data_IF_918173443256
#
_entry.id   IF_918173443256
#
_cell.length_a   1.000
_cell.length_b   1.000
_cell.length_c   1.000
_cell.angle_alpha   90.00
_cell.angle_beta   90.00
_cell.angle_gamma   90.00
#
_symmetry.space_group_name_H-M   'P 1'
#
loop_
_entity.id
_entity.type
_entity.pdbx_description
1 polymer ?
#
# COMPACT_ATOMS: atom_id res chain seq x y z
N UNK A 1 -13.86 15.70 6.94
CA UNK A 1 -14.04 15.07 5.67
C UNK A 1 -15.37 13.96 5.80
N UNK A 2 -15.99 13.57 4.68
CA UNK A 2 -17.13 12.59 4.71
C UNK A 2 -16.07 10.99 3.98
N UNK A 3 -16.35 10.51 5.13
CA UNK A 3 -15.25 9.25 4.72
C UNK A 3 -15.79 8.33 3.74
N UNK A 4 -17.43 8.38 3.95
CA UNK A 4 -18.18 7.56 3.18
C UNK A 4 -18.35 8.26 1.74
N UNK A 5 -17.68 8.92 1.29
CA UNK A 5 -17.84 9.44 -0.19
C UNK A 5 -16.43 9.05 -1.18
N UNK A 6 -17.59 8.18 -2.37
CA UNK A 6 -16.79 7.79 -3.16
C UNK A 6 -16.45 8.61 -4.46
N UNK A 7 -15.26 8.70 -4.91
CA UNK A 7 -14.62 9.82 -6.21
C UNK A 7 -14.31 8.74 -6.90
N UNK A 8 -14.74 9.25 -8.20
CA UNK A 8 -14.36 8.67 -9.74
C UNK A 8 -13.61 9.35 -10.63
N UNK A 9 -12.25 8.81 -10.06
CA UNK A 9 -10.57 9.19 -10.92
C UNK A 9 -10.46 8.43 -12.26
N UNK A 10 -10.06 9.49 -13.70
CA UNK A 10 -10.28 9.02 -14.49
C UNK A 10 -8.11 8.67 -14.95
N UNK A 11 -7.69 7.98 -15.32
CA UNK A 11 -5.99 7.61 -15.67
C UNK A 11 -5.88 7.28 -16.90
N UNK A 12 -4.61 7.69 -17.58
CA UNK A 12 -4.32 7.10 -18.51
C UNK A 12 -3.79 5.32 -17.78
N UNK A 13 -3.89 4.33 -18.98
CA UNK A 13 -3.09 3.14 -18.56
C UNK A 13 -1.68 3.00 -17.80
N UNK A 14 -0.97 4.17 -18.36
CA UNK A 14 1.00 4.29 -17.93
C UNK A 14 0.81 5.11 -16.38
N UNK A 15 -0.60 6.01 -15.80
CA UNK A 15 -0.47 6.86 -14.88
C UNK A 15 -0.98 5.96 -13.85
N UNK A 16 -1.90 5.21 -14.39
CA UNK A 16 -2.47 3.86 -13.26
C UNK A 16 -1.41 2.98 -12.61
N UNK A 17 -1.09 2.47 -14.19
CA UNK A 17 0.93 1.62 -13.63
C UNK A 17 1.14 2.04 -12.63
N UNK A 18 1.86 2.98 -12.61
CA UNK A 18 2.72 3.95 -11.59
C UNK A 18 1.87 4.08 -10.48
N UNK A 19 0.40 4.58 -10.78
CA UNK A 19 0.29 4.53 -9.15
C UNK A 19 -0.23 3.32 -8.17
N UNK A 20 -0.59 1.77 -8.98
CA UNK A 20 -0.14 0.38 -8.82
C UNK A 20 0.86 0.46 -8.29
N UNK A 21 2.55 0.75 -9.02
CA UNK A 21 3.71 0.61 -8.58
C UNK A 21 3.85 1.10 -7.41
N UNK A 22 3.97 2.38 -6.60
CA UNK A 22 3.66 3.24 -6.25
C UNK A 22 3.10 2.16 -4.63
N UNK A 23 1.81 2.34 -4.87
CA UNK A 23 0.80 1.45 -3.99
C UNK A 23 1.55 0.79 -3.32
N UNK A 24 1.91 -0.51 -4.11
CA UNK A 24 3.44 -1.73 -3.93
C UNK A 24 4.04 -1.75 -3.16
N UNK A 25 5.02 -0.78 -3.41
CA UNK A 25 6.27 -0.34 -3.06
C UNK A 25 5.86 0.58 -1.35
N UNK A 26 4.65 0.96 -1.07
CA UNK A 26 4.36 1.19 0.11
C UNK A 26 3.56 0.28 0.78
N UNK A 27 2.83 -0.75 0.78
CA UNK A 27 2.49 -2.07 0.72
C UNK A 27 3.80 -2.90 1.94
N UNK A 28 4.55 -2.91 0.89
CA UNK A 28 5.96 -3.78 0.88
C UNK A 28 7.03 -3.14 1.99
N UNK A 29 7.04 -1.77 1.79
CA UNK A 29 7.57 -0.68 3.20
C UNK A 29 7.20 -1.14 4.39
N UNK A 30 5.77 -1.22 4.48
CA UNK A 30 5.00 -1.32 6.04
C UNK A 30 4.89 -2.77 6.04
N UNK A 31 4.95 -3.40 5.33
CA UNK A 31 5.17 -5.10 5.47
C UNK A 31 6.60 -5.44 6.44
N UNK A 32 7.41 -4.94 5.82
CA UNK A 32 8.73 -4.77 6.48
C UNK A 32 8.94 -3.95 7.87
N UNK A 33 8.63 -3.12 8.00
CA UNK A 33 8.71 -2.24 9.07
C UNK A 33 7.79 -3.13 10.11
N UNK A 34 6.82 -3.91 10.05
CA UNK A 34 6.38 -4.70 10.53
C UNK A 34 7.10 -5.84 11.46
N UNK A 35 7.86 -6.28 10.15
CA UNK A 35 8.72 -7.80 10.20
C UNK A 35 9.76 -7.08 10.60
N UNK A 36 10.57 -6.34 10.78
CA UNK A 36 11.77 -5.95 11.59
C UNK A 36 11.23 -5.42 12.65
N UNK A 37 10.29 -4.46 13.15
CA UNK A 37 9.97 -4.36 14.53
C UNK A 37 9.26 -5.79 15.67
N UNK A 38 9.29 -6.62 14.69
CA UNK A 38 8.59 -8.10 15.96
C UNK A 38 9.90 -8.97 15.56
N UNK A 39 10.99 -9.33 14.17
CA UNK A 39 12.47 -9.99 14.88
C UNK A 39 13.80 -9.38 14.77
N UNK A 40 13.44 -8.21 14.51
CA UNK A 40 14.85 -7.55 13.81
C UNK A 40 15.69 -7.88 12.53
N UNK A 41 14.62 -8.19 11.62
CA UNK A 41 15.58 -9.05 10.72
C UNK A 41 14.48 -7.66 9.05
N UNK A 42 15.13 -7.41 8.61
CA UNK A 42 14.80 -6.24 7.00
C UNK A 42 15.89 -6.64 6.21
N UNK A 43 15.48 -6.33 4.84
CA UNK A 43 16.26 -6.58 3.80
C UNK A 43 16.91 -5.36 3.36
N UNK A 44 18.28 -5.73 2.57
CA UNK A 44 18.91 -4.42 2.79
C UNK A 44 18.92 -3.04 2.21
N UNK A 45 19.70 -2.29 2.66
CA UNK A 45 18.73 -0.58 2.87
C UNK A 45 17.58 0.04 2.52
N UNK A 46 16.42 -1.34 3.46
CA UNK A 46 15.54 -0.85 3.72
C UNK A 46 15.38 0.33 5.09
N UNK A 47 14.35 1.25 4.79
CA UNK A 47 14.27 2.37 5.81
C UNK A 47 13.01 1.69 6.30
N UNK A 48 13.07 1.78 7.60
CA UNK A 48 11.77 1.76 8.65
C UNK A 48 10.46 2.86 8.96
N UNK A 49 9.49 2.83 8.82
CA UNK A 49 8.69 4.11 8.55
C UNK A 49 8.30 4.44 10.36
N UNK A 50 7.67 5.61 10.20
CA UNK A 50 7.35 5.83 11.78
C UNK A 50 6.31 5.35 12.00
N UNK A 51 6.16 4.42 12.62
CA UNK A 51 5.28 4.13 13.45
C UNK A 51 5.42 3.66 14.81
N UNK A 52 3.66 3.59 15.92
CA UNK A 52 4.38 2.79 17.29
C UNK A 52 4.90 1.47 17.64
N UNK A 53 4.08 0.80 16.61
CA UNK A 53 4.53 -0.87 16.84
C UNK A 53 4.35 -1.41 15.90
N UNK A 54 4.54 -3.05 15.57
CA UNK A 54 4.23 -3.94 14.06
C UNK A 54 3.12 -4.27 14.04
N UNK A 55 1.88 -3.82 15.53
CA UNK A 55 0.32 -3.86 14.93
C UNK A 55 -0.17 -2.59 14.03
N UNK A 56 0.46 -1.49 14.33
CA UNK A 56 0.34 -0.27 13.29
C UNK A 56 0.71 -0.41 12.08
N UNK A 57 2.05 -1.03 12.03
CA UNK A 57 2.67 -1.29 10.58
C UNK A 57 1.98 -2.48 10.15
N UNK A 58 1.73 -3.30 10.18
CA UNK A 58 0.23 -4.12 9.89
C UNK A 58 -0.73 -3.86 9.25
N UNK A 59 -1.61 -2.81 10.13
CA UNK A 59 -3.03 -2.64 9.89
C UNK A 59 -2.60 -1.38 8.79
N UNK A 60 -1.80 -0.62 8.51
CA UNK A 60 -1.18 0.15 7.26
C UNK A 60 -1.10 -0.61 5.90
N UNK A 61 -0.32 -1.79 6.35
CA UNK A 61 -0.27 -2.39 5.11
C UNK A 61 -1.46 -3.37 4.43
N UNK A 62 -1.84 -3.61 5.40
CA UNK A 62 -3.62 -4.08 4.89
C UNK A 62 -4.51 -2.96 4.56
N UNK A 63 -4.37 -1.85 4.66
CA UNK A 63 -4.59 -1.05 4.18
C UNK A 63 -4.71 -0.79 2.71
N UNK A 64 -3.56 -0.77 2.80
CA UNK A 64 -2.43 -0.84 1.19
C UNK A 64 -2.66 -1.23 -0.02
N UNK A 65 -2.88 -2.65 0.95
CA UNK A 65 -3.05 -4.00 0.07
C UNK A 65 -4.45 -3.90 -0.32
N UNK A 66 -5.54 -3.27 0.75
CA UNK A 66 -7.29 -3.17 0.08
C UNK A 66 -7.47 -1.98 -1.08
N UNK A 67 -6.45 -0.64 -0.83
CA UNK A 67 -6.71 -0.15 -2.12
C UNK A 67 -6.33 -0.74 -3.22
N UNK A 68 -4.94 -1.38 -3.42
CA UNK A 68 -4.21 -2.16 -4.18
C UNK A 68 -5.41 -2.83 -5.06
N UNK A 69 -5.99 -3.99 -4.53
CA UNK A 69 -6.72 -4.63 -4.59
C UNK A 69 -8.29 -4.27 -5.61
N UNK A 70 -8.29 -3.38 -4.83
CA UNK A 70 -9.77 -2.81 -5.44
C UNK A 70 -9.44 -1.50 -6.94
N UNK A 71 -7.94 -1.07 -6.87
CA UNK A 71 -7.59 -0.39 -8.13
C UNK A 71 -6.93 -1.53 -9.18
N UNK A 72 -6.55 -2.63 -8.86
CA UNK A 72 -6.20 -3.96 -9.63
C UNK A 72 -7.57 -4.64 -10.32
N UNK A 73 -8.49 -4.45 -9.46
CA UNK A 73 -10.05 -5.09 -9.74
C UNK A 73 -10.64 -4.26 -10.92
N UNK A 74 -10.61 -2.56 -10.93
CA UNK A 74 -11.16 -1.56 -11.85
C UNK A 74 -10.71 -1.52 -12.78
N UNK A 75 -8.86 -2.27 -13.19
CA UNK A 75 -8.31 -2.13 -14.12
C UNK A 75 -8.93 -3.03 -14.92
N UNK A 76 -9.00 -4.04 -14.35
CA UNK A 76 -9.14 -5.61 -14.77
C UNK A 76 -10.86 -5.46 -15.56
N UNK A 77 -11.42 -5.00 -14.65
CA UNK A 77 -13.07 -4.78 -15.35
C UNK A 77 -13.65 -3.71 -16.34
N UNK A 78 -12.05 -2.91 -16.97
CA UNK A 78 -12.57 -1.81 -18.06
C UNK A 78 -11.25 -2.03 -19.13
N UNK A 79 -10.78 -3.07 -19.00
CA UNK A 79 -9.65 -3.92 -20.03
C UNK A 79 -10.88 -4.73 -20.57
#
# INVERSE_FOLDING_TARGET
>A
MDHDKEYVIRLSGSDLGQVIDGLEARTSAWHHTATYLETGEAPDGFLIEECEDAEEARRIAEHYQRILTAMVEQMMEQR
#
